data_IF_094761098463
#
_entry.id   IF_094761098463
#
_cell.length_a   1.000
_cell.length_b   1.000
_cell.length_c   1.000
_cell.angle_alpha   90.00
_cell.angle_beta   90.00
_cell.angle_gamma   90.00
#
_symmetry.space_group_name_H-M   'P 1'
#
loop_
_entity.id
_entity.type
_entity.pdbx_description
1 polymer ?
#
# COMPACT_ATOMS: atom_id res chain seq x y z
N UNK A 1 17.36 3.09 15.09
CA UNK A 1 16.98 3.38 13.53
C UNK A 1 18.16 4.81 12.84
N UNK A 2 18.41 4.18 11.62
CA UNK A 2 18.97 4.69 10.53
C UNK A 2 18.19 5.35 9.77
N UNK A 3 18.06 6.95 9.43
CA UNK A 3 17.29 7.04 7.99
C UNK A 3 17.47 6.63 6.81
N UNK A 4 16.83 6.52 5.83
CA UNK A 4 17.16 6.18 4.33
C UNK A 4 17.76 7.85 4.21
N UNK A 5 18.75 7.10 3.00
CA UNK A 5 19.30 8.66 1.98
C UNK A 5 17.92 9.06 1.58
N UNK A 6 18.62 10.21 0.79
CA UNK A 6 17.59 10.80 -0.26
C UNK A 6 17.11 10.15 -1.15
N UNK A 7 18.18 9.57 -1.83
CA UNK A 7 17.93 8.94 -3.06
C UNK A 7 16.58 7.85 -2.70
N UNK A 8 17.15 6.73 -1.56
CA UNK A 8 16.23 5.80 -1.41
C UNK A 8 14.85 6.35 -0.89
N UNK A 9 14.35 7.46 0.19
CA UNK A 9 13.42 8.30 0.06
C UNK A 9 12.49 8.10 -0.83
N UNK A 10 13.08 8.91 -1.97
CA UNK A 10 12.47 9.81 -3.41
C UNK A 10 11.82 8.11 -3.61
N UNK A 11 13.07 7.18 -4.01
CA UNK A 11 12.31 5.93 -4.78
C UNK A 11 11.18 5.47 -3.80
N UNK A 12 11.41 5.09 -2.84
CA UNK A 12 10.25 4.79 -2.03
C UNK A 12 8.90 5.45 -2.04
N UNK A 13 9.13 6.85 -2.19
CA UNK A 13 8.06 7.72 -2.08
C UNK A 13 7.32 7.76 -3.85
N UNK A 14 8.34 7.50 -4.62
CA UNK A 14 7.55 6.78 -6.35
C UNK A 14 6.72 5.70 -6.02
N UNK A 15 7.77 4.91 -5.27
CA UNK A 15 6.82 2.90 -5.30
C UNK A 15 5.92 3.37 -4.57
N UNK A 16 5.43 4.40 -3.55
CA UNK A 16 3.74 4.55 -3.27
C UNK A 16 2.93 5.25 -3.63
N UNK A 17 3.41 6.14 -4.43
CA UNK A 17 2.84 6.56 -5.52
C UNK A 17 2.55 5.91 -6.70
N UNK A 18 3.28 4.93 -7.11
CA UNK A 18 2.64 3.98 -7.79
C UNK A 18 1.78 3.08 -7.81
N UNK A 19 2.29 2.49 -6.35
CA UNK A 19 1.23 2.04 -5.61
C UNK A 19 -0.22 2.37 -5.35
N UNK A 20 -0.39 3.51 -4.63
CA UNK A 20 -1.89 3.74 -5.39
C UNK A 20 -2.42 4.22 -6.27
N UNK A 21 -1.65 4.56 -7.28
CA UNK A 21 -2.14 4.43 -8.36
C UNK A 21 -2.59 3.19 -9.34
N UNK A 22 -1.98 2.28 -9.47
CA UNK A 22 -2.02 1.19 -9.90
C UNK A 22 -3.44 -0.01 -9.42
N UNK A 23 -3.40 0.25 -7.94
CA UNK A 23 -4.84 -0.15 -7.08
C UNK A 23 -5.92 0.49 -7.85
N UNK A 24 -5.57 1.63 -7.72
CA UNK A 24 -6.79 3.03 -7.98
C UNK A 24 -7.79 2.53 -9.90
N UNK A 25 -6.59 2.31 -10.38
CA UNK A 25 -6.47 2.06 -12.04
C UNK A 25 -6.80 0.58 -12.68
N UNK A 26 -6.55 -0.37 -11.46
CA UNK A 26 -7.00 -1.44 -11.72
C UNK A 26 -6.10 -2.53 -12.43
N UNK A 27 -4.87 -2.05 -12.44
CA UNK A 27 -3.61 -2.45 -12.96
C UNK A 27 -3.24 -3.46 -12.50
N UNK A 28 -3.59 -4.62 -12.23
CA UNK A 28 -3.10 -5.75 -11.45
C UNK A 28 -2.15 -6.17 -11.71
N UNK A 29 -1.40 -6.36 -12.86
CA UNK A 29 0.12 -7.14 -12.92
C UNK A 29 0.82 -6.37 -12.41
N UNK A 30 1.50 -4.64 -12.87
CA UNK A 30 1.92 -4.13 -12.61
C UNK A 30 1.78 -3.66 -10.75
N UNK A 31 0.97 -3.81 -9.89
CA UNK A 31 0.77 -3.48 -9.07
C UNK A 31 1.37 -5.32 -8.40
N UNK A 32 0.63 -6.08 -8.51
CA UNK A 32 1.80 -7.02 -8.67
C UNK A 32 3.09 -7.23 -8.51
N UNK A 33 4.20 -6.51 -9.40
CA UNK A 33 5.07 -6.44 -9.46
C UNK A 33 6.06 -4.98 -8.52
N UNK A 34 4.99 -4.51 -8.38
CA UNK A 34 5.71 -3.70 -6.73
C UNK A 34 6.31 -4.75 -5.71
N UNK A 35 5.74 -5.94 -5.80
CA UNK A 35 5.84 -6.52 -4.16
C UNK A 35 7.16 -7.69 -4.66
N UNK A 36 7.79 -8.45 -3.70
CA UNK A 36 8.73 -9.39 -3.74
C UNK A 36 7.72 -10.48 -4.40
N UNK A 37 8.13 -11.81 -4.66
CA UNK A 37 7.44 -13.09 -5.58
C UNK A 37 6.12 -13.44 -4.08
N UNK A 38 7.27 -13.65 -2.74
CA UNK A 38 5.99 -14.41 -1.35
C UNK A 38 5.53 -12.99 -1.41
N UNK A 39 5.91 -11.98 -1.60
CA UNK A 39 5.10 -10.77 -0.81
C UNK A 39 3.56 -11.11 -0.05
N UNK A 40 3.77 -10.53 1.05
CA UNK A 40 2.10 -10.57 2.27
C UNK A 40 1.62 -9.17 2.44
N UNK A 41 0.62 -9.10 2.40
CA UNK A 41 -0.36 -8.24 2.30
C UNK A 41 -1.41 -8.71 3.21
N UNK A 42 -1.35 -8.00 4.60
CA UNK A 42 -2.17 -8.65 5.97
C UNK A 42 -3.01 -7.32 6.61
N UNK A 43 -4.23 -7.43 6.83
CA UNK A 43 -5.34 -7.17 7.52
C UNK A 43 -6.63 -6.10 6.37
N UNK A 44 -6.35 -6.43 5.31
CA UNK A 44 -7.19 -5.99 4.06
C UNK A 44 -8.83 -7.35 3.88
N UNK A 45 -8.07 -8.39 4.44
CA UNK A 45 -8.67 -9.46 4.69
C UNK A 45 -8.47 -10.74 5.84
N UNK A 46 -9.65 -10.95 6.28
CA UNK A 46 -9.28 -12.21 7.36
C UNK A 46 -8.05 -12.96 7.12
N UNK A 47 -7.41 -13.65 6.03
CA UNK A 47 -6.33 -14.41 6.04
C UNK A 47 -5.44 -13.66 4.95
N UNK A 48 -4.21 -13.49 5.03
CA UNK A 48 -3.58 -12.69 4.39
C UNK A 48 -3.49 -13.31 3.49
N UNK A 49 -3.05 -11.79 1.77
CA UNK A 49 -3.11 -12.28 0.55
C UNK A 49 -1.63 -12.74 0.77
N UNK A 50 -0.88 -13.41 -0.40
CA UNK A 50 0.27 -14.26 -0.60
C UNK A 50 0.69 -14.17 -1.28
N UNK A 51 1.72 -13.67 -2.62
CA UNK A 51 2.27 -14.17 -3.63
C UNK A 51 1.82 -13.49 -4.63
N UNK A 52 2.62 -12.68 -5.50
CA UNK A 52 2.74 -12.13 -6.62
C UNK A 52 0.60 -11.99 -7.71
N UNK A 53 0.60 -13.71 -7.81
CA UNK A 53 -0.48 -14.27 -8.20
C UNK A 53 -1.83 -13.83 -7.57
N UNK A 54 -1.95 -13.98 -6.38
CA UNK A 54 -3.44 -13.51 -5.47
C UNK A 54 -3.40 -11.98 -5.83
N UNK A 55 -1.94 -11.43 -5.15
CA UNK A 55 -2.17 -9.82 -5.21
C UNK A 55 -2.41 -8.80 -6.41
N UNK A 56 -2.03 -9.78 -7.61
CA UNK A 56 -2.68 -9.09 -9.03
C UNK A 56 -4.26 -9.09 -8.92
N UNK A 57 -4.69 -10.11 -8.34
CA UNK A 57 -6.27 -9.60 -8.18
C UNK A 57 -7.11 -9.22 -7.04
N UNK A 58 -5.64 -8.31 -6.11
CA UNK A 58 -6.44 -6.77 -5.58
C UNK A 58 -6.80 -5.68 -5.82
N UNK A 59 -5.79 -5.46 -6.99
CA UNK A 59 -6.43 -4.11 -7.99
C UNK A 59 -7.14 -4.39 -8.89
N UNK A 60 -7.23 -5.61 -9.69
CA UNK A 60 -8.40 -6.02 -10.69
C UNK A 60 -9.60 -5.75 -10.11
N UNK A 61 -9.91 -6.56 -8.72
CA UNK A 61 -11.15 -6.55 -8.16
C UNK A 61 -11.53 -5.57 -7.31
N UNK A 62 -10.66 -4.63 -6.84
CA UNK A 62 -11.07 -3.14 -6.12
C UNK A 62 -12.02 -2.32 -6.99
N UNK A 63 -11.35 -2.17 -8.24
CA UNK A 63 -11.61 -1.29 -9.70
C UNK A 63 -12.94 -1.95 -10.45
N UNK A 64 -13.05 -3.19 -10.57
CA UNK A 64 -14.23 -3.57 -10.87
C UNK A 64 -15.41 -3.39 -9.79
N UNK A 65 -15.50 -3.70 -8.85
CA UNK A 65 -16.13 -3.72 -7.74
C UNK A 65 -16.75 -2.32 -7.30
N UNK A 66 -15.56 -1.37 -7.53
CA UNK A 66 -16.07 0.16 -6.97
C UNK A 66 -16.17 0.76 -8.03
N UNK A 67 -15.69 0.69 -9.57
CA UNK A 67 -15.83 0.89 -10.72
C UNK A 67 -14.68 2.20 -11.16
N UNK A 68 -13.71 1.98 -10.75
CA UNK A 68 -12.45 2.80 -10.59
C UNK A 68 -13.08 4.17 -9.66
N UNK A 69 -13.62 4.09 -8.49
CA UNK A 69 -14.32 5.41 -8.10
C UNK A 69 -13.11 5.89 -6.93
N UNK A 70 -11.94 5.09 -6.67
CA UNK A 70 -11.47 4.98 -5.39
C UNK A 70 -10.07 6.23 -5.61
N UNK A 71 -9.75 6.46 -4.64
CA UNK A 71 -8.90 7.81 -4.40
C UNK A 71 -7.84 6.87 -3.10
N UNK A 72 -6.46 6.48 -3.33
CA UNK A 72 -5.90 6.10 -2.30
C UNK A 72 -4.56 7.66 -2.10
N UNK A 73 -4.31 8.09 -1.13
CA UNK A 73 -3.76 8.74 -0.68
C UNK A 73 -2.53 8.29 0.28
N UNK A 74 -1.18 8.03 -0.29
CA UNK A 74 -0.49 7.89 0.97
C UNK A 74 0.42 8.88 1.42
N UNK A 75 0.73 9.15 2.70
CA UNK A 75 0.47 10.66 3.53
C UNK A 75 1.52 10.15 4.93
N UNK A 76 2.46 11.45 5.60
CA UNK A 76 3.48 11.30 6.42
C UNK A 76 4.33 9.46 6.29
N UNK A 77 4.74 9.77 4.98
CA UNK A 77 5.57 8.38 5.10
C UNK A 77 6.51 8.88 5.67
N UNK A 78 7.53 7.79 6.81
CA UNK A 78 9.08 7.66 7.20
C UNK A 78 9.15 6.78 6.86
N UNK A 79 10.94 6.14 6.58
CA UNK A 79 11.52 4.91 6.26
C UNK A 79 12.75 5.06 6.83
N UNK A 80 13.30 3.81 7.91
CA UNK A 80 13.93 3.57 8.02
C UNK A 80 14.81 2.16 7.73
N UNK A 81 15.97 2.26 7.79
CA UNK A 81 16.87 1.55 7.13
C UNK A 81 16.98 0.35 8.75
N UNK A 82 16.65 -0.83 8.39
CA UNK A 82 16.28 -2.27 9.16
C UNK A 82 17.55 -3.16 9.36
N UNK A 83 17.76 -3.84 10.28
CA UNK A 83 18.34 -5.00 10.45
C UNK A 83 19.77 -4.52 10.54
N UNK A 84 20.82 -3.46 10.85
CA UNK A 84 22.05 -3.07 10.27
C UNK A 84 22.35 -2.83 9.40
N UNK A 85 21.08 -3.43 7.82
CA UNK A 85 21.28 -3.19 6.59
C UNK A 85 21.11 -2.34 5.90
N UNK A 86 21.34 -1.67 4.38
CA UNK A 86 21.09 -1.16 3.89
C UNK A 86 19.60 -1.92 2.61
N UNK A 87 19.40 -2.66 2.91
CA UNK A 87 18.78 -3.86 2.00
C UNK A 87 17.42 -3.92 2.64
N UNK A 88 17.00 -3.38 3.65
CA UNK A 88 15.57 -3.69 4.09
C UNK A 88 15.62 -2.16 5.25
N UNK A 89 14.09 -1.84 4.25
CA UNK A 89 13.47 -0.86 4.96
C UNK A 89 12.40 -1.06 5.69
N UNK A 90 11.94 -0.26 6.95
CA UNK A 90 10.78 -0.57 7.51
C UNK A 90 10.16 0.86 7.24
N UNK A 91 8.83 1.08 6.49
CA UNK A 91 8.22 2.10 6.06
C UNK A 91 7.12 2.34 6.74
N UNK A 92 6.83 3.19 7.38
CA UNK A 92 5.40 3.90 8.02
C UNK A 92 4.61 4.77 7.49
N UNK A 93 3.31 5.02 6.84
CA UNK A 93 2.59 6.05 6.41
C UNK A 93 1.58 5.53 6.91
N UNK A 94 0.43 6.66 6.43
CA UNK A 94 -1.12 6.36 6.69
C UNK A 94 -1.53 6.49 5.26
N UNK A 95 -2.38 5.88 5.30
CA UNK A 95 -3.55 5.27 3.62
C UNK A 95 -4.61 6.08 3.45
N UNK A 96 -5.30 6.77 3.15
CA UNK A 96 -6.56 7.94 3.22
C UNK A 96 -7.24 7.43 1.90
N UNK A 97 -8.06 6.85 1.73
CA UNK A 97 -9.07 6.21 0.87
C UNK A 97 -10.23 6.79 0.90
N UNK A 98 -10.63 7.65 -0.30
CA UNK A 98 -11.77 7.86 -0.80
C UNK A 98 -12.63 7.31 -1.54
N UNK A 99 -13.73 7.65 -1.68
CA UNK A 99 -14.47 7.00 -2.90
C UNK A 99 -15.15 8.40 -3.28
N UNK A 100 -15.24 7.87 -4.99
CA UNK A 100 -16.33 9.35 -5.90
C UNK A 100 -17.36 8.23 -6.60
N UNK A 101 -18.01 7.76 -6.00
CA UNK A 101 -19.44 7.38 -6.62
C UNK A 101 -20.61 7.99 -6.27
N UNK A 102 -22.01 7.53 -6.40
CA UNK A 102 -22.94 8.02 -5.98
C UNK A 102 -23.04 8.47 -4.53
N UNK A 103 -22.29 8.09 -3.54
CA UNK A 103 -21.84 8.76 -2.00
C UNK A 103 -20.68 8.65 -1.83
N UNK A 104 -20.00 9.81 -2.40
CA UNK A 104 -18.64 10.43 -2.23
C UNK A 104 -18.04 10.62 -1.12
N UNK A 105 -16.72 10.22 -0.34
CA UNK A 105 -17.01 10.85 0.56
C UNK A 105 -15.28 9.54 1.50
N UNK A 106 -15.15 9.36 2.36
CA UNK A 106 -14.13 8.72 3.08
C UNK A 106 -14.79 7.41 2.74
N UNK A 107 -13.71 6.20 2.24
CA UNK A 107 -13.92 4.79 1.84
C UNK A 107 -13.46 4.11 3.52
N UNK A 108 -12.08 4.76 3.49
CA UNK A 108 -11.16 4.31 4.74
C UNK A 108 -10.10 4.83 5.29
N UNK A 109 -10.23 4.94 6.29
CA UNK A 109 -8.23 5.51 6.92
C UNK A 109 -7.41 4.56 6.92
N UNK A 110 -6.53 4.43 7.21
CA UNK A 110 -5.13 3.27 7.79
C UNK A 110 -3.82 3.62 8.10
N UNK A 111 -3.70 3.06 8.88
CA UNK A 111 -2.10 2.26 9.38
C UNK A 111 -1.47 2.00 8.66
N UNK A 112 -0.04 2.05 7.94
CA UNK A 112 0.31 1.37 7.20
C UNK A 112 1.77 0.69 7.75
N UNK A 113 2.34 -0.58 7.91
CA UNK A 113 3.51 -0.59 8.30
C UNK A 113 3.96 -1.81 7.20
N UNK A 114 5.36 -1.39 6.66
CA UNK A 114 5.54 -1.76 5.39
C UNK A 114 6.78 -2.24 5.70
N UNK A 115 7.38 -3.70 4.99
CA UNK A 115 8.34 -3.97 4.74
C UNK A 115 9.05 -3.89 3.48
N UNK A 116 9.93 -3.08 3.23
CA UNK A 116 11.02 -3.15 1.54
C UNK A 116 12.19 -3.87 1.68
N UNK A 117 12.30 -4.60 0.46
CA UNK A 117 14.12 -5.14 0.29
C UNK A 117 14.42 -4.38 -1.10
N UNK A 118 15.75 -4.31 -1.02
CA UNK A 118 16.37 -3.60 -2.24
C UNK A 118 16.12 -4.78 -3.16
N UNK A 119 15.67 -4.25 -4.49
CA UNK A 119 15.96 -5.05 -5.57
C UNK A 119 16.90 -4.42 -7.06
N UNK A 120 17.97 -4.16 -7.25
CA UNK A 120 18.77 -3.30 -7.87
C UNK A 120 19.14 -2.00 -7.06
N UNK A 121 18.56 -0.97 -8.29
CA UNK A 121 18.50 0.46 -8.00
C UNK A 121 17.18 1.31 -7.30
N UNK A 122 15.68 -0.05 -7.01
CA UNK A 122 14.72 0.12 -6.56
C UNK A 122 14.37 -0.95 -5.47
N UNK A 123 12.98 -0.50 -4.96
CA UNK A 123 12.63 -1.54 -3.74
C UNK A 123 11.31 -2.28 -4.07
N UNK A 124 11.13 -3.73 -3.47
CA UNK A 124 9.93 -4.42 -3.50
C UNK A 124 8.96 -4.55 -2.14
N UNK A 125 8.13 -4.75 -2.28
CA UNK A 125 7.27 -4.84 -1.15
C UNK A 125 7.48 -6.45 -0.47
N UNK A 126 7.97 -6.33 0.76
CA UNK A 126 7.98 -7.85 1.10
C UNK A 126 6.64 -7.56 2.08
N UNK A 127 6.24 -7.09 2.84
CA UNK A 127 5.17 -7.04 3.72
C UNK A 127 4.71 -5.93 3.90
N UNK A 128 2.96 -5.86 3.50
CA UNK A 128 2.30 -4.65 4.17
C UNK A 128 1.44 -5.15 5.29
N UNK A 129 1.79 -4.62 6.35
CA UNK A 129 0.58 -4.91 7.53
C UNK A 129 -0.58 -3.28 7.74
N UNK A 130 -1.34 -3.69 6.98
CA UNK A 130 -2.68 -2.64 7.58
C UNK A 130 -3.84 -2.70 8.01
N UNK A 131 -3.81 -1.49 8.97
CA UNK A 131 -4.71 -1.86 9.81
C UNK A 131 -6.25 -0.55 9.89
N UNK A 132 -6.64 -0.77 9.37
CA UNK A 132 -7.98 -0.02 8.67
C UNK A 132 -8.88 0.13 9.66
N UNK A 133 -9.22 1.73 9.97
CA UNK A 133 -10.34 2.40 10.74
C UNK A 133 -11.19 2.04 10.06
N UNK A 134 -12.40 1.58 10.58
CA UNK A 134 -13.76 1.80 10.39
C UNK A 134 -14.10 3.01 10.25
N UNK A 135 -14.91 3.45 9.22
CA UNK A 135 -15.60 5.08 9.19
C UNK A 135 -16.30 4.96 10.85
N UNK A 136 -16.26 5.74 10.97
CA UNK A 136 -17.12 6.32 12.73
C UNK A 136 -18.69 5.83 12.24
N UNK A 137 -19.40 5.30 12.98
CA UNK A 137 -20.87 4.53 12.78
C UNK A 137 -21.33 6.29 12.49
N UNK A 138 -22.09 6.26 11.59
CA UNK A 138 -22.72 6.96 11.38
C UNK A 138 -24.26 6.76 12.35
N UNK A 139 -23.82 7.77 13.42
CA UNK A 139 -25.18 7.86 14.52
C UNK A 139 -26.13 8.34 13.31
N UNK A 140 -27.12 7.56 13.58
CA UNK A 140 -28.44 8.16 12.47
C UNK A 140 -28.93 9.45 13.50
N UNK A 141 -29.32 10.64 12.87
CA UNK A 141 -29.93 11.74 13.38
C UNK A 141 -31.25 11.92 12.79
#
# INVERSE_FOLDING_TARGET
MTKVTTDDWVAISDHLGRYCWFVDEGMGEEWAALWEPEGVFIGVTPEPIKGRAALSFVSTSTYEQLKGRLRHIAANLHADYADGTRDIVHARYYNYVSRWDDTPGNFTFAICRMTLVRDGDGWLIRENNVELFAPPLQVAQ
#
